data_IF_654102138957
#
_entry.id   IF_654102138957
#
_cell.length_a   1.000
_cell.length_b   1.000
_cell.length_c   1.000
_cell.angle_alpha   90.00
_cell.angle_beta   90.00
_cell.angle_gamma   90.00
#
_symmetry.space_group_name_H-M   'P 1'
#
loop_
_entity.id
_entity.type
_entity.pdbx_description
1 polymer ?
#
# COMPACT_ATOMS: atom_id res chain seq x y z
N UNK A 1 19.19 33.35 -13.74
CA UNK A 1 18.12 32.75 -12.42
C UNK A 1 18.31 31.06 -12.79
N UNK A 2 18.27 30.14 -11.75
CA UNK A 2 18.22 28.97 -12.46
C UNK A 2 16.96 28.01 -12.33
N UNK A 3 16.97 27.46 -13.65
CA UNK A 3 15.81 27.04 -13.63
C UNK A 3 15.20 25.72 -12.61
N UNK A 4 14.60 26.02 -11.76
CA UNK A 4 14.38 25.35 -10.73
C UNK A 4 13.20 24.54 -11.12
N UNK A 5 13.53 22.77 -11.28
CA UNK A 5 12.97 21.88 -11.77
C UNK A 5 11.49 22.07 -11.16
N UNK A 6 10.84 20.91 -11.83
CA UNK A 6 9.33 21.27 -11.18
C UNK A 6 9.82 20.35 -10.06
N UNK A 7 8.42 21.23 -9.06
CA UNK A 7 8.79 20.66 -7.42
C UNK A 7 8.38 19.08 -7.40
N UNK A 8 9.81 18.41 -6.43
CA UNK A 8 9.17 17.19 -6.24
C UNK A 8 7.98 16.74 -5.92
N UNK A 9 7.09 17.22 -4.84
CA UNK A 9 6.21 16.81 -4.54
C UNK A 9 5.13 16.77 -5.89
N UNK A 10 4.70 17.36 -6.54
CA UNK A 10 4.39 17.72 -8.13
C UNK A 10 4.35 16.64 -8.59
N UNK A 11 5.63 16.14 -8.68
CA UNK A 11 6.02 14.83 -9.80
C UNK A 11 5.39 13.53 -8.68
N UNK A 12 6.02 13.39 -7.45
CA UNK A 12 5.46 12.46 -6.97
C UNK A 12 3.89 12.24 -6.81
N UNK A 13 3.14 13.29 -6.88
CA UNK A 13 1.43 13.49 -7.04
C UNK A 13 1.31 12.72 -8.05
N UNK A 14 1.80 13.38 -9.62
CA UNK A 14 1.51 13.11 -10.56
C UNK A 14 1.39 11.68 -11.21
N UNK A 15 3.09 10.99 -10.34
CA UNK A 15 3.30 9.52 -10.50
C UNK A 15 2.13 8.72 -10.43
N UNK A 16 2.16 9.18 -8.82
CA UNK A 16 1.03 8.12 -7.79
C UNK A 16 -0.24 8.01 -8.80
N UNK A 17 -1.07 9.15 -9.26
CA UNK A 17 -2.07 9.14 -9.64
C UNK A 17 -2.12 8.14 -10.89
N UNK A 18 -1.18 8.06 -11.76
CA UNK A 18 -0.64 7.57 -13.28
C UNK A 18 -0.63 6.05 -13.21
N UNK A 19 0.07 5.75 -11.67
CA UNK A 19 0.29 4.21 -11.35
C UNK A 19 -1.08 3.95 -10.54
N UNK A 20 -1.72 4.15 -10.06
CA UNK A 20 -3.13 4.19 -9.54
C UNK A 20 -3.90 3.58 -10.51
N UNK A 21 -3.91 4.61 -11.57
CA UNK A 21 -5.02 4.50 -12.85
C UNK A 21 -4.72 3.02 -13.08
N UNK A 22 -3.06 2.63 -13.29
CA UNK A 22 -2.42 1.75 -13.85
C UNK A 22 -3.09 0.40 -13.28
N UNK A 23 -2.83 0.45 -12.02
CA UNK A 23 -3.34 -0.40 -11.51
C UNK A 23 -4.76 -0.88 -11.23
N UNK A 24 -5.66 -0.06 -11.19
CA UNK A 24 -7.15 0.14 -10.70
C UNK A 24 -7.35 -0.38 -12.21
N UNK A 25 -7.11 -0.29 -13.54
CA UNK A 25 -7.54 -0.93 -14.79
C UNK A 25 -7.34 -1.93 -14.74
N UNK A 26 -6.37 -2.74 -13.91
CA UNK A 26 -5.69 -3.99 -13.78
C UNK A 26 -6.42 -4.99 -12.94
N UNK A 27 -6.70 -4.41 -11.62
CA UNK A 27 -7.22 -4.94 -10.72
C UNK A 27 -9.24 -5.02 -10.87
N UNK A 28 -9.74 -4.32 -11.39
CA UNK A 28 -11.22 -4.25 -11.56
C UNK A 28 -11.83 -5.30 -11.92
N UNK A 29 -10.65 -5.63 -13.21
CA UNK A 29 -12.21 -7.07 -13.63
C UNK A 29 -11.43 -8.53 -12.52
N UNK A 30 -11.07 -8.28 -11.36
CA UNK A 30 -10.83 -9.16 -9.87
C UNK A 30 -11.91 -8.75 -9.10
N UNK A 31 -13.19 -7.52 -9.61
CA UNK A 31 -13.92 -6.91 -8.63
C UNK A 31 -13.27 -6.50 -7.32
N UNK A 32 -11.86 -5.78 -7.53
CA UNK A 32 -11.32 -4.88 -6.58
C UNK A 32 -10.99 -3.30 -6.90
N UNK A 33 -11.00 -2.43 -5.76
CA UNK A 33 -11.24 -1.32 -6.07
C UNK A 33 -9.30 -1.12 -5.62
N UNK A 34 -8.89 0.06 -5.89
CA UNK A 34 -7.21 0.17 -5.60
C UNK A 34 -7.32 0.33 -3.73
N UNK A 35 -8.19 0.62 -3.23
CA UNK A 35 -8.26 0.61 -1.55
C UNK A 35 -8.38 -0.81 -1.20
N UNK A 36 -9.23 -1.19 -1.57
CA UNK A 36 -9.31 -2.94 -1.42
C UNK A 36 -8.04 -3.89 -1.45
N UNK A 37 -7.16 -3.55 -2.92
CA UNK A 37 -5.82 -3.95 -3.11
C UNK A 37 -5.08 -3.34 -2.20
N UNK A 38 -4.41 -2.01 -1.83
CA UNK A 38 -3.72 -1.91 -0.82
C UNK A 38 -3.92 -2.53 0.70
N UNK A 39 -4.91 -2.69 0.91
CA UNK A 39 -5.14 -3.97 1.95
C UNK A 39 -5.09 -4.93 1.77
N UNK A 40 -5.28 -6.03 0.70
CA UNK A 40 -5.32 -7.11 0.37
C UNK A 40 -3.55 -7.88 -0.18
N UNK A 41 -3.01 -6.86 -0.36
CA UNK A 41 -1.65 -6.78 -0.78
C UNK A 41 -0.79 -7.26 0.16
N UNK A 42 -0.64 -6.30 1.02
CA UNK A 42 -0.02 -6.93 2.21
C UNK A 42 -0.23 -7.86 2.82
N UNK A 43 -1.60 -7.75 3.07
CA UNK A 43 -2.06 -8.88 4.24
C UNK A 43 -1.84 -10.44 3.31
N UNK A 44 -1.80 -10.33 2.56
CA UNK A 44 -1.17 -11.84 1.83
C UNK A 44 0.00 -11.66 2.16
N UNK A 45 0.94 -11.26 2.09
CA UNK A 45 2.60 -10.69 2.34
C UNK A 45 2.57 -11.48 3.92
N UNK A 46 1.65 -10.87 4.61
CA UNK A 46 1.82 -11.49 6.65
C UNK A 46 1.60 -12.65 6.35
N UNK A 47 0.44 -12.83 5.74
CA UNK A 47 -0.40 -14.56 5.61
C UNK A 47 0.24 -15.37 5.31
N UNK A 48 1.29 -15.54 3.79
CA UNK A 48 2.19 -16.25 3.48
C UNK A 48 3.23 -16.17 4.49
N UNK A 49 3.87 -15.27 5.42
CA UNK A 49 5.08 -15.67 6.95
C UNK A 49 4.18 -15.83 7.96
N UNK A 50 2.64 -16.62 8.05
CA UNK A 50 2.41 -17.33 9.33
C UNK A 50 1.80 -15.83 9.84
N UNK A 51 1.55 -15.08 9.62
CA UNK A 51 1.22 -13.33 10.57
C UNK A 51 -0.42 -13.36 10.01
N UNK A 52 -0.89 -13.16 11.14
CA UNK A 52 -2.40 -12.70 11.08
C UNK A 52 -2.48 -11.41 12.00
N UNK A 53 -2.14 -10.03 11.52
CA UNK A 53 -1.69 -8.97 11.81
C UNK A 53 -3.17 -8.25 12.07
N UNK A 54 -3.38 -7.58 13.33
CA UNK A 54 -4.94 -6.25 14.15
C UNK A 54 -4.82 -5.63 12.51
N UNK A 55 -5.94 -5.33 12.49
CA UNK A 55 -6.39 -3.59 12.17
C UNK A 55 -5.67 -2.91 12.14
N UNK A 56 -5.03 -2.97 13.53
CA UNK A 56 -4.02 -1.47 13.69
C UNK A 56 -2.95 -1.52 12.96
N UNK A 57 -2.15 -2.63 13.35
CA UNK A 57 -0.40 -3.37 12.72
C UNK A 57 -0.97 -3.01 11.30
N UNK A 58 -2.03 -3.42 10.50
CA UNK A 58 -2.46 -3.11 9.39
C UNK A 58 -2.23 -1.87 8.51
N UNK A 59 -2.96 -0.75 9.82
CA UNK A 59 -2.78 0.50 9.41
C UNK A 59 -1.65 1.06 9.58
N UNK A 60 -0.89 0.96 10.44
CA UNK A 60 0.58 1.57 10.51
C UNK A 60 1.10 1.07 9.27
N UNK A 61 0.86 -0.35 8.87
CA UNK A 61 1.94 -0.83 7.75
C UNK A 61 1.54 -0.10 6.66
N UNK A 62 0.19 0.27 6.49
CA UNK A 62 -0.28 0.81 5.13
C UNK A 62 -0.12 2.47 4.86
N UNK A 63 -0.01 3.09 6.41
CA UNK A 63 0.05 4.43 6.22
C UNK A 63 -1.59 4.90 6.32
N UNK A 64 -2.76 3.75 5.96
CA UNK A 64 -3.90 4.22 5.99
C UNK A 64 -4.66 4.79 7.56
N UNK A 65 -5.52 5.49 7.41
CA UNK A 65 -5.93 5.89 8.83
C UNK A 65 -7.28 4.21 9.22
N UNK A 66 -6.86 4.39 10.53
CA UNK A 66 -6.99 3.17 11.11
C UNK A 66 -9.11 2.90 11.11
N UNK A 67 -9.51 4.16 11.00
CA UNK A 67 -11.41 3.88 10.53
C UNK A 67 -11.30 3.91 9.24
N UNK A 68 -10.70 4.09 8.45
CA UNK A 68 -10.35 3.65 7.22
C UNK A 68 -10.24 1.60 6.86
N UNK A 69 -9.26 1.25 6.80
CA UNK A 69 -9.15 0.42 7.20
C UNK A 69 -9.68 -0.46 8.08
N UNK A 70 -10.58 -0.39 9.06
CA UNK A 70 -12.11 -1.08 9.45
C UNK A 70 -12.68 -1.49 8.89
N UNK A 71 -13.12 -0.06 7.51
CA UNK A 71 -14.74 0.16 6.80
C UNK A 71 -13.89 -0.86 5.43
N UNK A 72 -12.61 -0.84 4.99
CA UNK A 72 -12.22 -1.69 3.30
C UNK A 72 -12.39 -3.32 4.59
N UNK A 73 -12.04 -3.56 5.75
CA UNK A 73 -11.75 -4.79 6.12
C UNK A 73 -13.30 -5.26 6.10
N UNK A 74 -14.32 -4.45 6.86
CA UNK A 74 -15.79 -5.21 6.38
C UNK A 74 -16.18 -5.07 4.97
N UNK A 75 -15.95 -4.72 4.09
CA UNK A 75 -16.31 -4.33 2.69
C UNK A 75 -15.77 -6.03 2.18
N UNK A 76 -14.18 -5.84 2.34
CA UNK A 76 -13.48 -7.30 2.06
C UNK A 76 -14.76 -8.83 2.53
N UNK A 77 -14.73 -8.80 3.71
CA UNK A 77 -15.46 -9.89 4.73
C UNK A 77 -16.32 -9.81 4.07
N UNK A 78 -17.28 -8.75 3.82
CA UNK A 78 -18.76 -9.18 3.28
C UNK A 78 -18.58 -9.76 1.91
N UNK A 79 -17.26 -9.26 1.07
CA UNK A 79 -17.39 -10.09 -0.09
C UNK A 79 -17.10 -11.72 -0.09
N UNK A 80 -16.67 -12.02 0.94
CA UNK A 80 -16.32 -13.70 1.51
C UNK A 80 -14.66 -13.49 1.32
N UNK A 81 -13.33 -12.31 1.14
CA UNK A 81 -11.90 -12.11 1.01
C UNK A 81 -11.56 -12.58 2.25
N UNK A 82 -11.84 -11.68 3.20
CA UNK A 82 -11.41 -11.90 4.82
C UNK A 82 -12.28 -12.40 5.76
N UNK A 83 -11.40 -12.82 6.59
CA UNK A 83 -12.43 -12.82 8.06
C UNK A 83 -12.00 -12.11 9.17
N UNK A 84 -12.54 -11.12 10.01
CA UNK A 84 -12.61 -10.66 11.27
C UNK A 84 -12.45 -11.25 12.24
N UNK A 85 -11.38 -11.79 13.15
CA UNK A 85 -11.78 -12.18 14.57
C UNK A 85 -11.33 -11.54 15.43
N UNK A 86 -11.70 -11.96 16.94
CA UNK A 86 -11.31 -11.22 17.62
C UNK A 86 -9.91 -11.83 18.10
N UNK A 87 -9.18 -11.08 18.87
CA UNK A 87 -7.57 -11.36 18.91
C UNK A 87 -7.63 -12.44 20.94
N UNK A 88 -7.36 -13.77 20.96
CA UNK A 88 -7.58 -14.10 22.04
C UNK A 88 -6.29 -13.42 22.95
N UNK A 89 -5.41 -13.14 22.87
CA UNK A 89 -4.33 -11.91 23.69
C UNK A 89 -4.80 -10.93 24.24
N UNK A 90 -6.16 -9.90 23.15
CA UNK A 90 -6.47 -8.85 23.55
C UNK A 90 -7.48 -8.63 23.24
N UNK A 91 -8.71 -8.79 23.54
CA UNK A 91 -10.10 -8.74 23.49
C UNK A 91 -11.02 -7.39 22.67
N UNK A 92 -9.50 -6.37 22.85
CA UNK A 92 -10.20 -5.29 22.11
C UNK A 92 -9.39 -4.99 20.77
N UNK A 93 -8.43 -6.21 20.55
CA UNK A 93 -8.11 -6.15 19.09
C UNK A 93 -8.70 -7.05 18.28
N UNK A 94 -8.79 -6.64 16.86
CA UNK A 94 -9.41 -7.48 15.76
C UNK A 94 -8.50 -8.14 14.88
N UNK A 95 -8.10 -8.80 14.73
CA UNK A 95 -7.58 -9.74 14.24
C UNK A 95 -8.06 -9.98 12.00
N UNK A 96 -7.36 -10.05 11.70
CA UNK A 96 -7.62 -10.02 9.97
C UNK A 96 -7.00 -11.17 9.45
N UNK A 97 -7.64 -11.92 8.66
CA UNK A 97 -7.26 -13.30 8.46
C UNK A 97 -7.59 -13.74 6.52
N UNK A 98 -6.82 -13.78 5.79
CA UNK A 98 -7.61 -14.28 4.47
C UNK A 98 -8.12 -15.48 4.65
N UNK A 99 -9.65 -15.30 3.54
CA UNK A 99 -10.24 -16.45 3.21
C UNK A 99 -9.29 -17.32 1.89
N UNK A 100 -9.69 -18.96 1.94
CA UNK A 100 -8.83 -19.35 0.70
C UNK A 100 -9.36 -18.62 -0.69
N UNK A 101 -10.31 -17.94 -0.87
CA UNK A 101 -10.72 -17.09 -2.06
C UNK A 101 -10.23 -15.47 -1.84
N UNK A 102 -10.12 -15.51 -0.78
CA UNK A 102 -9.43 -13.99 -0.49
C UNK A 102 -7.82 -13.90 -0.88
N UNK A 103 -7.43 -15.56 -0.78
CA UNK A 103 -5.92 -15.68 -1.00
C UNK A 103 -5.71 -15.94 -2.27
N UNK A 104 -6.67 -16.23 -3.10
CA UNK A 104 -6.57 -16.45 -4.41
C UNK A 104 -6.67 -15.29 -5.70
N UNK A 105 -7.74 -14.28 -5.28
CA UNK A 105 -7.88 -13.09 -5.34
C UNK A 105 -7.08 -12.14 -5.55
N UNK A 106 -6.14 -12.56 -4.02
CA UNK A 106 -5.27 -11.50 -3.51
C UNK A 106 -3.93 -12.09 -4.51
N UNK A 107 -3.57 -13.15 -4.55
CA UNK A 107 -2.29 -13.33 -5.24
C UNK A 107 -2.41 -13.13 -7.29
N UNK A 108 -3.77 -13.09 -7.90
CA UNK A 108 -3.93 -12.39 -8.96
C UNK A 108 -3.74 -11.16 -8.77
N UNK A 109 -4.25 -10.45 -7.87
CA UNK A 109 -4.40 -9.21 -8.07
C UNK A 109 -2.71 -8.77 -7.80
N UNK A 110 -2.14 -9.23 -7.10
CA UNK A 110 -0.56 -8.99 -7.41
C UNK A 110 0.24 -9.22 -8.30
N UNK A 111 -0.12 -10.72 -8.47
CA UNK A 111 0.63 -11.08 -10.00
C UNK A 111 -0.10 -9.94 -11.04
N UNK A 112 -0.97 -9.69 -11.37
CA UNK A 112 -1.22 -8.65 -12.18
C UNK A 112 -0.82 -7.46 -11.96
N UNK A 113 -0.45 -7.04 -10.87
CA UNK A 113 0.58 -5.95 -10.62
C UNK A 113 2.36 -5.41 -10.96
N UNK A 114 2.22 -6.69 -10.53
CA UNK A 114 4.19 -7.18 -10.51
C UNK A 114 4.27 -7.12 -12.20
N UNK A 115 2.88 -8.20 -12.98
CA UNK A 115 2.92 -7.34 -14.37
C UNK A 115 3.28 -5.99 -14.88
N UNK A 116 2.46 -5.51 -14.18
CA UNK A 116 2.86 -3.57 -14.84
C UNK A 116 3.94 -3.38 -14.92
N UNK A 117 4.95 -3.59 -13.76
CA UNK A 117 6.39 -3.15 -13.93
C UNK A 117 7.31 -2.93 -14.46
N UNK A 118 7.27 -3.60 -15.65
CA UNK A 118 8.47 -3.72 -16.35
C UNK A 118 7.39 -2.10 -17.52
N UNK A 119 6.13 -2.42 -17.55
CA UNK A 119 5.90 -1.14 -18.76
C UNK A 119 5.50 0.22 -17.74
N UNK A 120 5.34 0.53 -16.74
CA UNK A 120 4.79 1.30 -15.38
C UNK A 120 7.00 1.92 -15.67
N UNK A 121 7.80 1.39 -15.46
CA UNK A 121 9.43 1.36 -15.23
C UNK A 121 9.97 1.11 -16.37
N UNK A 122 9.29 1.41 -18.05
CA UNK A 122 9.86 1.19 -18.86
C UNK A 122 10.57 2.53 -19.64
N UNK A 123 10.26 3.72 -19.26
CA UNK A 123 11.33 4.53 -18.95
C UNK A 123 12.54 4.99 -18.66
N UNK A 124 12.59 4.02 -17.58
CA UNK A 124 13.81 3.89 -16.88
C UNK A 124 14.94 2.96 -17.30
N UNK A 125 14.42 1.98 -18.56
CA UNK A 125 14.54 0.67 -18.60
C UNK A 125 14.11 -0.43 -18.15
N UNK A 126 12.96 -0.55 -17.80
CA UNK A 126 12.33 -2.06 -17.13
C UNK A 126 12.61 -2.22 -15.65
N UNK A 127 11.94 -2.91 -14.27
CA UNK A 127 12.02 -3.12 -13.28
C UNK A 127 13.06 -3.36 -12.85
N UNK A 128 13.97 -4.30 -13.87
CA UNK A 128 15.64 -4.55 -13.27
C UNK A 128 16.90 -3.46 -13.80
N UNK A 129 16.18 -2.70 -13.89
CA UNK A 129 17.11 -1.15 -14.32
C UNK A 129 18.14 -0.97 -13.35
N UNK A 130 19.18 -0.20 -13.12
CA UNK A 130 20.30 0.45 -12.55
C UNK A 130 18.83 1.79 -11.69
N UNK A 131 18.63 1.95 -12.69
CA UNK A 131 17.47 4.10 -12.47
C UNK A 131 16.48 3.21 -11.76
N UNK A 132 15.62 2.41 -12.26
CA UNK A 132 14.65 1.72 -10.93
C UNK A 132 15.03 1.11 -10.04
N UNK A 133 16.23 0.59 -9.81
CA UNK A 133 16.62 0.36 -8.46
C UNK A 133 17.30 1.16 -7.34
N UNK A 134 17.51 2.82 -8.34
CA UNK A 134 18.12 3.99 -7.43
C UNK A 134 16.78 4.56 -7.02
N UNK A 135 15.98 4.36 -8.04
CA UNK A 135 14.41 4.95 -7.52
C UNK A 135 13.79 4.04 -6.34
N UNK A 136 13.85 2.46 -6.39
CA UNK A 136 13.36 2.14 -4.93
C UNK A 136 14.16 2.62 -4.24
N UNK A 137 15.08 2.27 -3.73
CA UNK A 137 16.02 3.18 -3.09
C UNK A 137 15.83 4.33 -2.22
N UNK A 138 15.52 5.61 -3.34
CA UNK A 138 15.22 6.64 -2.75
C UNK A 138 13.96 6.52 -2.38
N UNK A 139 12.76 5.76 -2.75
CA UNK A 139 11.40 6.07 -2.18
C UNK A 139 11.19 5.53 -0.70
N UNK A 140 12.34 4.24 -0.29
CA UNK A 140 12.41 3.08 0.67
C UNK A 140 12.79 4.27 1.69
N UNK A 141 14.31 5.38 1.25
CA UNK A 141 14.86 5.89 2.35
C UNK A 141 13.45 7.42 3.07
N UNK A 142 12.87 7.51 1.60
CA UNK A 142 11.96 8.76 2.04
C UNK A 142 10.52 8.11 2.81
N UNK A 143 10.46 6.95 2.69
CA UNK A 143 9.22 6.57 3.20
C UNK A 143 9.63 6.03 5.04
N UNK A 144 11.56 5.32 5.45
CA UNK A 144 11.74 5.53 6.74
C UNK A 144 11.84 6.51 7.25
N UNK A 145 11.26 7.71 6.95
CA UNK A 145 11.47 8.94 7.87
C UNK A 145 10.17 9.44 7.96
N UNK A 146 9.73 9.48 9.52
CA UNK A 146 8.88 9.97 10.25
C UNK A 146 8.73 11.22 9.54
N UNK A 147 7.48 11.84 9.01
CA UNK A 147 8.03 13.32 8.65
C UNK A 147 6.78 14.10 9.91
N UNK A 148 6.13 13.26 10.59
CA UNK A 148 5.50 13.76 12.12
C UNK A 148 6.14 14.48 13.03
N UNK A 149 7.76 14.28 12.88
CA UNK A 149 8.88 14.85 14.36
C UNK A 149 9.18 15.60 14.09
N UNK A 150 9.06 16.24 12.83
CA UNK A 150 9.78 17.37 12.09
C UNK A 150 9.35 18.61 12.42
N UNK A 151 8.05 18.71 12.02
CA UNK A 151 7.20 19.40 11.95
C UNK A 151 6.50 20.29 13.20
N UNK A 152 6.45 19.98 14.40
CA UNK A 152 6.24 20.29 15.47
C UNK A 152 7.56 21.28 16.55
N UNK A 153 8.80 21.89 15.62
CA UNK A 153 9.96 21.98 16.49
C UNK A 153 10.61 23.34 15.40
N UNK A 154 9.37 23.96 14.89
CA UNK A 154 9.65 25.23 14.14
C UNK A 154 8.65 26.48 14.87
N UNK A 155 8.39 26.45 15.87
CA UNK A 155 7.33 27.57 15.95
C UNK A 155 7.56 28.02 17.48
N UNK A 156 8.29 28.77 18.30
CA UNK A 156 8.03 29.48 19.01
C UNK A 156 9.38 30.84 19.22
N UNK A 157 8.97 31.89 18.49
CA UNK A 157 9.51 33.01 18.70
C UNK A 157 9.26 33.61 20.25
N UNK A 158 10.21 34.19 20.87
CA UNK A 158 10.20 35.18 22.01
C UNK A 158 10.18 36.35 21.00
#
# INVERSE_FOLDING_TARGET
>A
MAQQGPPITGLVWRLSMRWRAAIDRAITPLGLTNAQYAVLAPLLGMDLAGRRPSQRELADFTGLEPLYVSKLARALEQAGLLERTGNPADTRAVQLALTDKGRDVARQAVDQVLGLQDELTAALGGSNSPATKALIDALQTLLSKDLDTDLDTTGEPQ
#
